data_IF_469957583518
#
_entry.id   IF_469957583518
#
_cell.length_a   1.000
_cell.length_b   1.000
_cell.length_c   1.000
_cell.angle_alpha   90.00
_cell.angle_beta   90.00
_cell.angle_gamma   90.00
#
_symmetry.space_group_name_H-M   'P 1'
#
loop_
_entity.id
_entity.type
_entity.pdbx_description
1 polymer ?
#
# COMPACT_ATOMS: atom_id res chain seq x y z
N UNK A 1 -21.93 21.37 -5.13
CA UNK A 1 -21.80 21.24 -6.14
C UNK A 1 -21.01 19.77 -6.78
N UNK A 2 -21.90 18.68 -7.05
CA UNK A 2 -22.22 17.34 -7.51
C UNK A 2 -20.43 17.60 -9.16
N UNK A 3 -19.47 18.08 -8.81
CA UNK A 3 -18.53 17.76 -9.97
C UNK A 3 -18.06 16.69 -10.37
N UNK A 4 -18.46 15.58 -9.71
CA UNK A 4 -17.68 13.85 -9.84
C UNK A 4 -18.71 13.44 -10.91
N UNK A 5 -20.18 13.41 -11.14
CA UNK A 5 -20.52 12.92 -12.25
C UNK A 5 -20.24 13.48 -14.37
N UNK A 6 -19.62 14.56 -14.36
CA UNK A 6 -19.68 15.05 -15.63
C UNK A 6 -18.12 14.23 -16.11
N UNK A 7 -17.46 13.86 -15.97
CA UNK A 7 -16.50 13.44 -16.58
C UNK A 7 -16.97 12.01 -17.26
N UNK A 8 -17.35 10.68 -16.48
CA UNK A 8 -18.14 9.70 -17.15
C UNK A 8 -18.99 10.17 -18.04
N UNK A 9 -20.02 11.26 -17.97
CA UNK A 9 -21.25 11.31 -19.04
C UNK A 9 -20.16 12.29 -20.43
N UNK A 10 -19.05 12.53 -19.97
CA UNK A 10 -18.33 13.28 -21.08
C UNK A 10 -17.60 12.04 -22.12
N UNK A 11 -17.16 11.13 -21.39
CA UNK A 11 -16.60 9.46 -22.19
C UNK A 11 -17.29 8.26 -21.99
N UNK A 12 -19.14 8.65 -21.89
CA UNK A 12 -20.05 7.90 -22.30
C UNK A 12 -19.40 6.58 -21.32
N UNK A 13 -18.83 6.38 -19.95
CA UNK A 13 -18.40 5.77 -19.08
C UNK A 13 -19.88 5.52 -18.55
N UNK A 14 -20.40 4.03 -18.14
CA UNK A 14 -21.13 3.33 -17.86
C UNK A 14 -20.44 2.89 -16.05
N UNK A 15 -21.38 4.38 -15.49
CA UNK A 15 -21.18 3.80 -13.66
C UNK A 15 -22.14 2.86 -13.27
N UNK A 16 -21.52 1.58 -12.47
CA UNK A 16 -22.27 0.98 -11.85
C UNK A 16 -21.53 0.93 -9.91
N UNK A 17 -22.65 0.26 -9.46
CA UNK A 17 -22.36 0.44 -8.40
C UNK A 17 -22.47 -0.93 -7.28
N UNK A 18 -21.67 -1.17 -6.10
CA UNK A 18 -21.42 -2.30 -5.68
C UNK A 18 -22.77 -2.82 -4.72
N UNK A 19 -22.91 -3.86 -4.36
CA UNK A 19 -24.58 -3.99 -3.48
C UNK A 19 -24.06 -3.36 -2.23
N UNK A 20 -25.62 -3.00 -1.86
CA UNK A 20 -25.30 -2.12 -0.44
C UNK A 20 -24.62 -3.27 0.68
N UNK A 21 -23.89 -2.84 1.36
CA UNK A 21 -23.45 -3.72 2.94
C UNK A 21 -22.67 -4.74 2.19
N UNK A 22 -22.56 -4.77 0.66
CA UNK A 22 -21.49 -6.35 0.50
C UNK A 22 -20.24 -6.11 0.27
N UNK A 23 -19.01 -6.26 1.31
CA UNK A 23 -17.99 -5.51 1.63
C UNK A 23 -16.81 -6.50 0.36
N UNK A 24 -17.59 -7.81 0.16
CA UNK A 24 -16.47 -8.34 -0.57
C UNK A 24 -16.70 -8.38 -1.90
N UNK A 25 -17.69 -7.39 -2.27
CA UNK A 25 -17.86 -6.85 -3.78
C UNK A 25 -16.92 -6.46 -4.42
N UNK A 26 -15.93 -5.99 -4.22
CA UNK A 26 -14.40 -5.25 -4.44
C UNK A 26 -13.26 -6.06 -4.04
N UNK A 27 -12.87 -7.33 -4.23
CA UNK A 27 -11.95 -7.96 -3.76
C UNK A 27 -10.46 -7.72 -4.19
N UNK A 28 -10.43 -7.16 -5.34
CA UNK A 28 -9.72 -6.86 -6.19
C UNK A 28 -8.63 -5.37 -5.84
N UNK A 29 -9.94 -4.37 -5.35
CA UNK A 29 -9.76 -2.81 -5.03
C UNK A 29 -8.83 -2.95 -3.59
N UNK A 30 -9.60 -3.84 -2.90
CA UNK A 30 -9.08 -4.25 -1.42
C UNK A 30 -7.81 -5.07 -0.98
N UNK A 31 -7.52 -5.56 -2.22
CA UNK A 31 -6.27 -6.31 -2.13
C UNK A 31 -5.32 -5.51 -2.80
N UNK A 32 -5.60 -4.55 -3.66
CA UNK A 32 -4.44 -3.06 -4.28
C UNK A 32 -4.33 -1.90 -2.87
N UNK A 33 -5.28 -1.90 -1.99
CA UNK A 33 -5.66 -1.11 -0.78
C UNK A 33 -4.89 -1.30 0.33
N UNK A 34 -4.60 -2.92 0.05
CA UNK A 34 -3.65 -3.73 1.03
C UNK A 34 -1.96 -3.47 0.56
N UNK A 35 -2.11 -3.91 -0.53
CA UNK A 35 -0.82 -3.95 -1.13
C UNK A 35 0.11 -2.55 -1.29
N UNK A 36 -0.41 -1.40 -1.59
CA UNK A 36 -0.21 -0.60 -2.39
C UNK A 36 0.24 1.28 -1.21
N UNK A 37 -1.62 0.96 -0.31
CA UNK A 37 -1.72 1.87 0.67
C UNK A 37 -1.36 1.42 1.89
N UNK A 38 -1.99 0.45 2.76
CA UNK A 38 -1.75 -0.26 3.71
C UNK A 38 -0.87 -0.68 3.93
N UNK A 39 0.04 -1.03 3.50
CA UNK A 39 1.34 -1.54 3.88
C UNK A 39 2.73 -0.23 3.79
N UNK A 40 1.96 0.83 3.66
CA UNK A 40 3.02 2.06 2.94
C UNK A 40 2.70 3.02 4.55
N UNK A 41 1.30 3.45 4.80
CA UNK A 41 0.84 3.99 5.66
C UNK A 41 0.52 3.62 6.91
N UNK A 42 0.49 2.20 6.58
CA UNK A 42 -0.11 1.30 8.14
C UNK A 42 -1.36 1.84 8.31
N UNK A 43 -2.22 1.62 9.83
CA UNK A 43 -3.08 1.81 10.68
C UNK A 43 -3.35 2.91 11.71
N UNK A 44 -2.42 4.09 11.20
CA UNK A 44 -2.19 5.42 12.00
C UNK A 44 -3.23 6.16 11.79
N UNK A 45 -3.63 7.07 12.91
CA UNK A 45 -4.83 8.30 12.70
C UNK A 45 -4.22 9.05 12.05
N UNK A 46 -4.73 9.37 10.92
CA UNK A 46 -4.52 10.72 10.08
C UNK A 46 -5.88 11.85 9.92
N UNK A 47 -5.40 12.98 11.12
CA UNK A 47 -6.58 13.72 10.90
C UNK A 47 -6.53 15.58 11.06
N UNK A 48 -5.33 16.10 10.37
CA UNK A 48 -4.19 17.02 10.39
C UNK A 48 -4.07 17.61 9.13
N UNK A 49 -3.98 18.57 8.76
CA UNK A 49 -3.81 18.41 7.30
C UNK A 49 -2.23 18.72 7.13
N UNK A 50 -1.45 18.42 8.27
CA UNK A 50 -0.07 17.74 7.74
C UNK A 50 0.66 16.37 7.28
N UNK A 51 -0.85 15.57 7.85
CA UNK A 51 -0.64 14.08 7.56
C UNK A 51 -0.86 14.07 5.67
N UNK A 52 -1.59 15.19 5.32
CA UNK A 52 -2.44 15.26 4.11
C UNK A 52 -1.13 15.29 3.04
N UNK A 53 -0.70 16.69 3.14
CA UNK A 53 0.34 16.84 2.22
C UNK A 53 1.56 15.80 2.46
N UNK A 54 2.26 14.96 3.34
CA UNK A 54 3.11 13.71 3.35
C UNK A 54 2.29 12.70 2.71
N UNK A 55 0.91 12.25 2.86
CA UNK A 55 0.63 11.09 2.18
C UNK A 55 0.64 11.69 0.66
N UNK A 56 -0.17 12.91 0.30
CA UNK A 56 -0.06 13.10 -1.17
C UNK A 56 1.91 13.20 -1.95
N UNK A 57 2.53 13.28 -1.19
CA UNK A 57 3.94 13.22 -1.88
C UNK A 57 4.17 11.96 -1.79
N UNK A 58 3.88 11.13 -1.19
CA UNK A 58 3.99 9.71 -0.67
C UNK A 58 3.52 8.61 -1.57
N UNK A 59 1.97 8.94 -1.75
CA UNK A 59 1.65 8.28 -3.10
C UNK A 59 2.03 8.93 -4.63
N UNK A 60 1.96 10.07 -4.59
CA UNK A 60 2.87 10.08 -5.98
C UNK A 60 3.98 9.50 -6.22
N UNK A 61 4.86 9.41 -4.96
CA UNK A 61 6.10 8.60 -5.40
C UNK A 61 6.25 7.30 -5.81
N UNK A 62 4.72 6.65 -4.62
CA UNK A 62 4.23 4.82 -4.74
C UNK A 62 3.89 4.95 -6.59
N UNK A 63 3.15 5.99 -6.62
CA UNK A 63 2.88 5.62 -7.96
C UNK A 63 3.77 5.53 -9.17
N UNK A 64 5.06 6.19 -9.24
CA UNK A 64 5.90 6.34 -9.82
C UNK A 64 6.99 4.37 -9.70
N UNK A 65 7.22 4.34 -8.28
CA UNK A 65 7.70 2.84 -8.05
C UNK A 65 6.70 1.80 -8.58
N UNK A 66 5.75 1.90 -8.11
CA UNK A 66 4.49 0.78 -8.69
C UNK A 66 4.82 0.54 -10.07
N UNK A 67 4.55 1.34 -10.91
CA UNK A 67 4.16 1.14 -12.26
C UNK A 67 5.68 1.34 -12.56
N UNK A 68 7.05 1.71 -12.80
CA UNK A 68 7.82 2.02 -13.34
C UNK A 68 8.93 0.91 -13.19
N UNK A 69 8.89 0.19 -11.77
CA UNK A 69 10.27 -0.47 -11.25
C UNK A 69 9.43 -1.81 -10.73
N UNK A 70 8.40 -2.03 -9.71
CA UNK A 70 8.01 -3.09 -9.64
C UNK A 70 7.08 -4.05 -10.59
N UNK A 71 7.68 -4.45 -10.95
CA UNK A 71 7.13 -6.74 -11.39
C UNK A 71 6.50 -7.17 -10.93
N UNK A 72 5.17 -7.05 -11.68
CA UNK A 72 3.60 -7.77 -11.34
C UNK A 72 3.34 -9.17 -12.30
N UNK A 73 2.97 -9.82 -11.45
CA UNK A 73 2.87 -11.46 -12.19
C UNK A 73 1.26 -11.30 -12.48
N UNK A 74 0.27 -11.69 -13.88
CA UNK A 74 -0.32 -11.74 -13.79
C UNK A 74 -1.08 -12.89 -14.08
N UNK A 75 -2.39 -13.39 -13.56
CA UNK A 75 -2.96 -14.75 -13.65
C UNK A 75 -3.58 -14.93 -15.18
N UNK A 76 -2.71 -15.87 -15.94
CA UNK A 76 -3.07 -16.12 -17.39
C UNK A 76 -4.10 -17.28 -17.43
N UNK A 77 -4.11 -18.48 -16.31
CA UNK A 77 -4.79 -19.47 -16.40
C UNK A 77 -5.47 -19.96 -14.70
N UNK A 78 -6.54 -20.70 -14.59
CA UNK A 78 -6.91 -20.97 -13.61
C UNK A 78 -7.79 -22.14 -13.78
N UNK A 79 -7.45 -23.20 -13.20
CA UNK A 79 -8.27 -24.43 -13.47
C UNK A 79 -8.46 -25.01 -11.82
N UNK A 80 -9.67 -25.88 -11.78
CA UNK A 80 -10.18 -26.93 -11.18
C UNK A 80 -9.89 -28.58 -11.20
N UNK A 81 -9.14 -28.84 -10.58
CA UNK A 81 -9.67 -30.19 -10.38
C UNK A 81 -9.39 -30.98 -9.27
N UNK A 82 -10.92 -31.60 -9.15
CA UNK A 82 -11.30 -31.73 -7.74
C UNK A 82 -11.46 -30.94 -6.84
N UNK A 83 -10.60 -30.94 -6.23
CA UNK A 83 -10.85 -30.16 -4.34
C UNK A 83 -9.27 -28.57 -4.99
N UNK A 84 -8.68 -29.09 -6.12
CA UNK A 84 -7.30 -28.30 -6.41
C UNK A 84 -7.51 -27.25 -7.39
N UNK A 85 -7.13 -26.41 -6.69
CA UNK A 85 -7.53 -24.89 -7.72
C UNK A 85 -5.57 -24.90 -8.34
N UNK A 86 -5.64 -25.43 -10.12
CA UNK A 86 -4.12 -24.28 -10.35
C UNK A 86 -4.11 -23.32 -11.03
N UNK A 87 -3.23 -22.72 -10.62
CA UNK A 87 -2.95 -21.01 -11.37
C UNK A 87 -1.54 -20.89 -11.71
N UNK A 88 -1.94 -20.66 -13.20
CA UNK A 88 -0.44 -20.47 -14.18
C UNK A 88 -0.32 -19.07 -14.21
N UNK A 89 0.68 -18.19 -14.35
CA UNK A 89 1.06 -16.90 -13.57
C UNK A 89 1.89 -17.09 -15.14
N UNK A 90 2.12 -16.00 -15.49
CA UNK A 90 2.90 -15.33 -16.73
C UNK A 90 4.21 -15.07 -16.33
N UNK A 91 5.48 -14.51 -16.90
CA UNK A 91 6.66 -13.98 -16.42
C UNK A 91 6.34 -12.60 -15.84
N UNK A 92 7.01 -12.39 -14.08
CA UNK A 92 6.60 -11.32 -14.24
C UNK A 92 7.36 -9.73 -15.07
N UNK A 93 6.52 -9.03 -15.10
CA UNK A 93 6.78 -7.45 -15.73
C UNK A 93 6.36 -6.35 -15.51
N UNK A 94 6.94 -5.65 -15.39
CA UNK A 94 6.64 -4.03 -14.96
C UNK A 94 5.32 -3.65 -15.61
N UNK A 95 4.16 -2.67 -14.77
CA UNK A 95 3.62 -2.31 -15.57
C UNK A 95 4.02 -1.47 -16.86
N UNK A 96 4.90 -0.72 -16.66
CA UNK A 96 5.80 0.20 -18.18
C UNK A 96 5.85 -0.84 -18.92
N UNK A 97 6.44 -2.01 -18.71
CA UNK A 97 7.08 -3.01 -19.81
C UNK A 97 5.53 -3.50 -20.70
N UNK A 98 4.49 -4.06 -19.98
CA UNK A 98 3.14 -3.93 -20.49
C UNK A 98 2.26 -2.96 -21.64
N UNK A 99 2.53 -1.71 -20.88
CA UNK A 99 1.75 -0.55 -21.77
C UNK A 99 2.74 -0.02 -22.93
N UNK A 100 4.50 -0.98 -23.05
CA UNK A 100 4.93 -0.50 -24.22
C UNK A 100 4.77 -1.46 -25.32
N UNK A 101 4.35 -2.58 -24.73
CA UNK A 101 4.35 -3.85 -25.45
C UNK A 101 2.21 -3.62 -26.00
N UNK A 102 1.49 -3.23 -25.66
CA UNK A 102 0.24 -2.71 -26.10
C UNK A 102 0.27 -1.83 -27.64
N UNK A 103 0.06 -2.57 -28.67
CA UNK A 103 -0.44 -1.59 -29.72
C UNK A 103 -1.22 -0.62 -29.79
N UNK A 104 -2.48 -0.91 -28.84
CA UNK A 104 -3.50 0.38 -28.94
C UNK A 104 -3.09 1.54 -28.44
N UNK A 105 -1.78 1.52 -27.82
CA UNK A 105 -1.37 3.09 -27.25
C UNK A 105 -0.63 3.62 -28.33
N UNK A 106 -0.45 4.93 -28.16
CA UNK A 106 0.00 5.42 -29.74
C UNK A 106 1.36 5.67 -29.64
N UNK A 107 2.03 5.38 -30.29
CA UNK A 107 3.65 5.57 -30.02
C UNK A 107 4.24 6.84 -29.40
N UNK A 108 3.61 8.24 -29.92
CA UNK A 108 3.81 9.49 -28.76
C UNK A 108 3.82 9.19 -27.30
N UNK A 109 2.55 8.75 -26.52
CA UNK A 109 2.18 8.38 -25.78
C UNK A 109 3.54 7.35 -24.63
N UNK A 110 4.03 6.58 -25.91
CA UNK A 110 5.24 5.78 -25.29
C UNK A 110 6.36 6.36 -25.33
N UNK A 111 6.32 7.41 -26.24
CA UNK A 111 7.69 8.36 -26.13
C UNK A 111 7.59 9.17 -24.89
N UNK A 112 6.76 9.68 -24.44
CA UNK A 112 6.68 10.45 -23.41
C UNK A 112 6.46 9.58 -22.09
N UNK A 113 6.30 8.36 -22.36
CA UNK A 113 6.63 7.45 -21.29
C UNK A 113 7.95 7.25 -20.56
N UNK A 114 8.50 6.71 -21.85
CA UNK A 114 10.12 6.29 -21.98
C UNK A 114 11.11 7.55 -21.60
N UNK A 115 10.53 8.61 -21.39
CA UNK A 115 11.15 10.19 -21.49
C UNK A 115 11.14 10.63 -19.63
N UNK A 116 10.23 10.03 -19.44
CA UNK A 116 9.82 9.96 -17.77
C UNK A 116 10.72 9.15 -17.15
N UNK A 117 10.38 7.78 -17.74
CA UNK A 117 11.43 6.89 -17.21
C UNK A 117 12.95 6.79 -17.06
N UNK A 118 13.65 7.78 -18.07
CA UNK A 118 14.67 7.94 -18.15
C UNK A 118 14.92 8.92 -16.91
N UNK A 119 14.38 9.91 -16.60
CA UNK A 119 14.67 10.78 -15.42
C UNK A 119 14.58 10.22 -13.84
N UNK A 120 14.12 9.13 -14.01
CA UNK A 120 13.60 8.13 -12.40
C UNK A 120 14.53 7.75 -11.75
N UNK A 121 15.38 7.81 -10.86
CA UNK A 121 16.50 7.29 -9.92
C UNK A 121 15.71 5.98 -8.99
N UNK A 122 15.56 5.08 -8.97
CA UNK A 122 15.40 4.06 -8.36
C UNK A 122 15.66 3.91 -6.95
N UNK A 123 16.80 4.40 -6.56
CA UNK A 123 17.69 4.58 -4.74
C UNK A 123 16.89 5.83 -4.74
N UNK A 124 16.99 6.79 -5.44
CA UNK A 124 16.34 8.05 -4.88
C UNK A 124 15.05 8.42 -4.63
N UNK A 125 13.99 7.54 -5.28
CA UNK A 125 12.53 7.02 -4.97
C UNK A 125 12.59 6.39 -3.92
N UNK A 126 13.34 5.47 -3.43
CA UNK A 126 12.74 4.62 -2.56
C UNK A 126 13.40 5.26 -1.39
N UNK A 127 14.70 6.23 -1.45
CA UNK A 127 14.66 6.78 0.05
C UNK A 127 14.07 7.91 0.51
N UNK A 128 13.28 8.23 -0.49
CA UNK A 128 12.67 9.71 -0.22
C UNK A 128 10.85 9.26 0.36
N UNK A 129 10.54 8.26 -0.56
CA UNK A 129 9.25 7.14 0.16
C UNK A 129 9.79 6.73 1.97
N UNK A 130 11.20 6.53 2.08
CA UNK A 130 11.12 6.15 3.58
C UNK A 130 11.13 6.86 4.24
N UNK A 131 12.06 8.16 4.04
CA UNK A 131 11.67 9.22 4.85
C UNK A 131 10.51 10.24 5.12
N UNK A 132 9.36 9.86 3.96
CA UNK A 132 8.13 10.31 4.10
C UNK A 132 7.70 9.60 4.74
N UNK A 133 7.89 7.75 5.03
CA UNK A 133 7.17 7.06 5.85
C UNK A 133 7.66 7.39 7.20
N UNK A 134 8.75 7.58 7.29
CA UNK A 134 9.11 7.65 8.59
C UNK A 134 8.53 9.22 9.06
N UNK A 135 8.64 9.90 8.58
CA UNK A 135 8.05 11.39 9.06
C UNK A 135 6.33 11.24 9.53
N UNK A 136 5.71 10.49 8.26
CA UNK A 136 4.25 10.27 8.61
C UNK A 136 4.20 9.44 9.94
N UNK A 137 5.28 8.62 10.00
CA UNK A 137 5.23 8.04 11.33
C UNK A 137 5.12 8.73 12.91
N UNK A 138 6.18 9.80 12.83
CA UNK A 138 6.13 10.87 13.68
C UNK A 138 5.86 11.56 14.21
N UNK A 139 4.78 12.42 12.75
CA UNK A 139 4.06 13.05 13.08
C UNK A 139 2.32 12.28 13.42
N UNK A 140 2.32 11.35 12.74
CA UNK A 140 0.78 10.59 13.14
C UNK A 140 0.31 10.49 14.53
N UNK A 141 -0.92 11.03 15.09
CA UNK A 141 -1.17 10.66 16.12
C UNK A 141 -0.75 8.86 16.35
N UNK A 142 -0.82 8.61 17.87
CA UNK A 142 -1.15 7.01 18.17
C UNK A 142 -2.03 7.03 18.48
N UNK A 143 -2.60 5.79 17.97
CA UNK A 143 -3.78 5.06 17.49
C UNK A 143 -4.80 5.01 18.88
N UNK A 144 -5.27 5.90 19.30
CA UNK A 144 -5.75 6.48 20.48
C UNK A 144 -6.50 4.88 21.57
N UNK A 145 -5.47 4.48 21.64
CA UNK A 145 -5.83 3.33 22.65
C UNK A 145 -6.51 4.02 24.09
N UNK A 146 -7.73 4.29 24.65
CA UNK A 146 -7.83 5.20 25.77
C UNK A 146 -7.19 4.83 26.99
N UNK A 147 -6.64 5.32 27.36
CA UNK A 147 -5.53 5.46 28.04
C UNK A 147 -6.07 5.82 29.61
N UNK A 148 -7.22 5.72 29.34
CA UNK A 148 -8.24 6.40 30.97
C UNK A 148 -8.22 4.99 31.73
N UNK A 149 -7.62 5.41 33.07
CA UNK A 149 -7.30 4.76 34.07
C UNK A 149 -8.78 3.97 34.28
N UNK A 150 -9.07 2.77 34.09
CA UNK A 150 -10.85 2.65 34.55
C UNK A 150 -10.73 1.49 35.92
N UNK A 151 -11.65 1.96 36.81
CA UNK A 151 -11.96 1.56 37.64
C UNK A 151 -12.33 -0.24 37.76
N UNK A 152 -11.57 -1.13 37.96
CA UNK A 152 -12.16 -2.73 37.83
C UNK A 152 -13.11 -2.98 39.26
N UNK A 153 -14.11 -2.39 39.28
CA UNK A 153 -15.40 -2.81 40.31
C UNK A 153 -14.62 -4.18 41.28
N UNK A 154 -14.51 -4.84 40.90
CA UNK A 154 -14.10 -6.55 41.22
C UNK A 154 -12.85 -6.67 41.91
N UNK A 155 -11.99 -6.07 41.51
CA UNK A 155 -10.49 -5.80 42.23
C UNK A 155 -10.11 -4.85 43.17
N UNK A 156 -11.05 -4.11 43.16
CA UNK A 156 -10.84 -2.63 44.16
C UNK A 156 -9.72 -1.77 43.77
N UNK A 157 -8.87 -2.00 42.08
CA UNK A 157 -7.96 -1.65 42.18
C UNK A 157 -7.74 -1.12 40.57
N UNK A 158 -6.97 0.16 40.44
CA UNK A 158 -7.15 1.18 39.31
C UNK A 158 -6.03 0.26 38.42
N UNK A 159 -6.07 0.09 37.04
CA UNK A 159 -5.67 -0.46 36.47
C UNK A 159 -5.71 0.06 34.73
N UNK A 160 -4.90 0.33 34.02
CA UNK A 160 -4.76 0.54 32.97
C UNK A 160 -5.39 -0.27 31.92
N UNK A 161 -5.77 0.64 30.94
CA UNK A 161 -6.83 -0.71 29.89
C UNK A 161 -5.99 -1.35 29.09
N UNK A 162 -4.32 -1.09 28.89
CA UNK A 162 -3.21 -1.46 28.06
C UNK A 162 -2.46 -2.03 28.78
N UNK A 163 -1.67 -2.90 28.08
CA UNK A 163 -0.86 -3.54 28.88
C UNK A 163 0.45 -3.15 29.09
N UNK A 164 1.55 -3.23 30.10
CA UNK A 164 3.00 -2.32 30.11
C UNK A 164 3.75 -2.46 29.35
N UNK A 165 3.82 -3.00 28.61
CA UNK A 165 4.31 -3.01 27.10
C UNK A 165 4.08 -2.57 25.83
N UNK A 166 2.71 -1.96 25.64
CA UNK A 166 1.92 -1.18 24.74
C UNK A 166 1.59 0.27 25.02
N UNK A 167 1.59 0.90 26.58
CA UNK A 167 1.95 1.80 27.39
C UNK A 167 3.50 2.46 26.94
N UNK A 168 4.23 1.88 26.92
CA UNK A 168 5.98 2.11 27.00
C UNK A 168 6.35 2.77 25.66
N UNK A 169 4.88 2.81 24.47
CA UNK A 169 6.11 3.29 23.41
C UNK A 169 5.87 4.77 23.48
N UNK A 170 7.44 4.83 23.19
CA UNK A 170 8.28 5.90 23.55
C UNK A 170 7.71 7.14 21.57
N UNK A 171 7.71 7.74 21.28
CA UNK A 171 8.10 8.86 20.28
C UNK A 171 9.28 8.38 19.51
N UNK A 172 9.98 8.12 20.38
CA UNK A 172 11.58 7.88 19.97
C UNK A 172 11.78 6.78 19.47
N UNK A 173 11.00 5.53 20.01
CA UNK A 173 11.12 4.03 19.35
C UNK A 173 10.62 4.17 18.07
N UNK A 174 11.41 3.51 17.36
CA UNK A 174 10.90 3.18 15.63
C UNK A 174 9.48 2.15 15.66
N UNK A 175 8.38 2.47 15.15
CA UNK A 175 7.45 1.97 15.22
C UNK A 175 7.56 0.54 14.91
N UNK A 176 7.24 -0.61 16.08
CA UNK A 176 7.19 -1.66 15.88
C UNK A 176 6.43 -2.43 14.92
N UNK A 177 5.34 -1.77 14.39
CA UNK A 177 4.46 -2.74 12.93
C UNK A 177 5.17 -2.38 12.08
N UNK A 178 5.92 -0.93 11.50
CA UNK A 178 7.10 -1.01 10.70
C UNK A 178 8.25 -1.44 10.67
N UNK A 179 8.65 -1.55 11.59
CA UNK A 179 9.90 -2.67 12.33
C UNK A 179 9.68 -3.57 11.76
N UNK A 180 8.58 -4.45 12.18
CA UNK A 180 8.47 -5.78 11.86
C UNK A 180 8.01 -6.17 10.34
N UNK A 181 7.53 -5.24 10.04
CA UNK A 181 7.31 -5.07 8.42
C UNK A 181 8.69 -4.83 7.60
N UNK A 182 9.15 -3.88 7.93
CA UNK A 182 11.20 -4.17 7.24
C UNK A 182 11.04 -4.87 7.78
N UNK A 183 11.78 -6.04 8.93
CA UNK A 183 12.18 -6.96 9.22
C UNK A 183 12.00 -8.27 8.27
N UNK A 184 10.56 -8.07 8.13
CA UNK A 184 9.82 -9.52 7.39
C UNK A 184 10.05 -8.99 5.86
N UNK A 185 10.27 -7.61 5.66
CA UNK A 185 10.76 -7.55 4.58
C UNK A 185 12.22 -7.60 3.83
N UNK A 186 13.51 -7.52 4.94
CA UNK A 186 14.60 -7.72 4.73
C UNK A 186 14.82 -9.63 4.98
N UNK A 187 14.21 -10.26 5.49
CA UNK A 187 14.36 -11.46 5.80
C UNK A 187 13.55 -12.53 4.45
N UNK A 188 12.49 -11.98 4.07
CA UNK A 188 11.80 -12.38 2.53
C UNK A 188 13.13 -11.81 1.68
N UNK A 189 13.89 -10.67 1.40
CA UNK A 189 14.99 -10.37 0.35
C UNK A 189 15.96 -11.05 0.75
N UNK A 190 16.22 -11.33 1.87
CA UNK A 190 17.51 -12.17 2.19
C UNK A 190 16.89 -13.85 1.74
N UNK A 191 15.86 -14.42 2.06
CA UNK A 191 15.76 -15.70 1.76
C UNK A 191 15.69 -15.58 0.06
N UNK A 192 15.52 -14.49 -0.63
CA UNK A 192 15.33 -14.41 -2.02
C UNK A 192 16.87 -14.51 -2.45
N UNK A 193 17.82 -13.59 -1.82
CA UNK A 193 19.05 -14.24 -2.49
C UNK A 193 19.60 -15.45 -2.09
N UNK A 194 19.41 -15.78 -0.52
CA UNK A 194 20.27 -17.06 -0.42
C UNK A 194 19.64 -18.44 -1.57
N UNK A 195 18.25 -18.42 -1.86
CA UNK A 195 17.71 -19.20 -2.66
C UNK A 195 18.08 -19.26 -4.04
N UNK A 196 19.06 -18.05 -4.60
CA UNK A 196 19.53 -18.17 -5.68
C UNK A 196 21.18 -18.52 -6.24
N UNK A 197 21.51 -18.68 -4.47
CA UNK A 197 22.89 -19.03 -4.38
C UNK A 197 23.12 -20.64 -4.60
N UNK A 198 22.01 -21.53 -4.15
CA UNK A 198 22.09 -22.81 -4.49
C UNK A 198 21.31 -23.07 -6.12
#
# INVERSE_FOLDING_TARGET
>A
MNQSFDFPKKYHLIFTRARPYKKNDNPHVEQKNFSVVRRNTGYLRFDKSEHFEILVKLYSLLNLYNNFFLPVMMLKEKHRIGSKSMRKYDIPKTPLQRVLKRSEIPSVNKLEIKSIYKNLDLSSIKNEINQLQDDLIKIAAPIRSPNVKVRKRRKKAIYHTTPKWRREFSPTSSNPFLQRQKMQELRRAAETVWNRQK
#
